data_IF_811407520628
#
_entry.id   IF_811407520628
#
_cell.length_a   1.000
_cell.length_b   1.000
_cell.length_c   1.000
_cell.angle_alpha   90.00
_cell.angle_beta   90.00
_cell.angle_gamma   90.00
#
_symmetry.space_group_name_H-M   'P 1'
#
loop_
_entity.id
_entity.type
_entity.pdbx_description
1 polymer ?
#
# COMPACT_ATOMS: atom_id res chain seq x y z
N UNK A 1 14.62 -26.29 22.59
CA UNK A 1 13.60 -26.14 21.49
C UNK A 1 13.66 -25.28 20.31
N UNK A 2 14.14 -25.56 19.53
CA UNK A 2 14.31 -25.17 18.36
C UNK A 2 12.79 -24.42 17.50
N UNK A 3 12.81 -23.22 17.87
CA UNK A 3 11.43 -22.58 17.30
C UNK A 3 12.17 -22.38 15.50
N UNK A 4 11.25 -23.17 15.00
CA UNK A 4 11.42 -22.57 13.38
C UNK A 4 11.25 -21.04 13.05
N UNK A 5 12.18 -20.28 12.36
CA UNK A 5 11.59 -18.92 12.12
C UNK A 5 10.45 -18.52 11.64
N UNK A 6 9.73 -17.60 11.98
CA UNK A 6 8.57 -17.69 11.73
C UNK A 6 8.70 -16.76 10.24
N UNK A 7 7.57 -17.33 9.06
CA UNK A 7 8.42 -16.38 7.69
C UNK A 7 7.68 -15.15 7.70
N UNK A 8 8.69 -14.62 7.03
CA UNK A 8 8.68 -12.77 6.82
C UNK A 8 6.87 -12.46 6.53
N UNK A 9 6.55 -11.08 6.72
CA UNK A 9 5.03 -10.77 6.46
C UNK A 9 5.02 -10.71 5.23
N UNK A 10 3.92 -10.61 4.85
CA UNK A 10 3.94 -10.72 3.17
C UNK A 10 3.67 -9.15 2.88
N UNK A 11 4.55 -8.99 1.29
CA UNK A 11 4.40 -7.85 0.58
C UNK A 11 3.64 -7.59 -0.18
N UNK A 12 2.92 -6.06 -0.58
CA UNK A 12 1.96 -6.30 -1.34
C UNK A 12 2.58 -5.08 -2.35
N UNK A 13 2.13 -4.65 -3.40
CA UNK A 13 2.25 -3.91 -4.46
C UNK A 13 0.93 -3.42 -5.08
N UNK A 14 0.41 -2.60 -4.92
CA UNK A 14 -0.71 -1.62 -5.05
C UNK A 14 -0.12 -0.62 -6.67
N UNK A 15 -0.36 -0.78 -7.99
CA UNK A 15 -0.41 -0.19 -8.84
C UNK A 15 -1.58 0.80 -9.28
N UNK A 16 -1.35 1.91 -9.65
CA UNK A 16 -3.26 2.24 -10.37
C UNK A 16 -3.00 3.91 -10.83
N UNK A 17 -3.77 3.87 -11.79
CA UNK A 17 -3.84 5.37 -12.49
C UNK A 17 -5.22 6.14 -12.75
N UNK A 18 -6.01 5.87 -12.45
CA UNK A 18 -7.09 6.27 -11.98
C UNK A 18 -6.34 6.73 -10.19
N UNK A 19 -6.32 8.17 -9.70
CA UNK A 19 -5.67 8.37 -8.69
C UNK A 19 -6.93 8.69 -7.86
N UNK A 20 -7.91 8.68 -8.20
CA UNK A 20 -9.76 9.77 -7.77
C UNK A 20 -10.45 8.52 -7.29
N UNK A 21 -11.79 9.45 -7.36
CA UNK A 21 -12.95 8.27 -7.05
C UNK A 21 -12.60 7.16 -6.82
N UNK A 22 -13.97 6.30 -6.64
CA UNK A 22 -13.84 4.98 -6.57
C UNK A 22 -12.64 3.82 -6.50
N UNK A 23 -11.42 4.40 -6.97
CA UNK A 23 -10.17 3.67 -6.77
C UNK A 23 -9.27 4.10 -6.52
N UNK A 24 -9.65 5.88 -6.12
CA UNK A 24 -8.58 5.83 -4.58
C UNK A 24 -9.34 5.51 -3.48
N UNK A 25 -10.77 5.39 -3.43
CA UNK A 25 -11.26 4.89 -2.29
C UNK A 25 -10.85 3.14 -1.97
N UNK A 26 -10.87 2.45 -2.78
CA UNK A 26 -10.43 0.85 -2.60
C UNK A 26 -9.09 0.80 -2.74
N UNK A 27 -8.29 1.53 -3.04
CA UNK A 27 -6.92 1.40 -2.66
C UNK A 27 -6.48 1.71 -1.32
N UNK A 28 -7.16 2.60 -0.67
CA UNK A 28 -6.81 3.25 0.33
C UNK A 28 -7.49 2.64 1.14
N UNK A 29 -8.77 1.77 1.43
CA UNK A 29 -9.06 0.78 2.11
C UNK A 29 -8.41 -0.01 2.06
N UNK A 30 -8.05 -0.51 0.95
CA UNK A 30 -6.82 -2.08 1.27
C UNK A 30 -6.10 -2.01 1.59
N UNK A 31 -4.89 -0.74 1.51
CA UNK A 31 -3.42 -0.44 1.78
C UNK A 31 -3.66 -0.13 3.08
N UNK A 32 -4.44 0.53 4.07
CA UNK A 32 -4.92 0.30 5.61
C UNK A 32 -5.16 -0.75 5.79
N UNK A 33 -5.86 -1.66 5.57
CA UNK A 33 -6.28 -3.13 6.31
C UNK A 33 -5.18 -4.11 6.17
N UNK A 34 -4.24 -3.81 5.07
CA UNK A 34 -2.98 -4.55 4.52
C UNK A 34 -2.20 -4.34 5.60
N UNK A 35 -2.01 -3.05 6.03
CA UNK A 35 -1.20 -2.50 6.92
C UNK A 35 -1.51 -2.85 8.49
N UNK A 36 -2.53 -2.76 9.05
CA UNK A 36 -3.01 -3.24 10.18
C UNK A 36 -3.27 -4.89 10.75
N UNK A 37 -3.13 -5.43 9.33
CA UNK A 37 -2.64 -6.87 9.45
C UNK A 37 -1.20 -7.71 9.31
N UNK A 38 -0.37 -6.08 9.57
CA UNK A 38 1.16 -6.41 9.31
C UNK A 38 1.97 -6.11 8.05
N UNK A 39 1.17 -6.41 7.20
CA UNK A 39 2.03 -6.34 5.62
C UNK A 39 2.75 -5.26 5.24
N UNK A 40 3.57 -5.53 4.26
CA UNK A 40 4.62 -5.11 3.99
C UNK A 40 3.61 -3.94 2.41
N UNK A 41 3.16 -2.78 2.69
CA UNK A 41 2.67 -2.58 1.37
C UNK A 41 3.25 -0.64 0.71
N UNK A 42 3.48 -1.23 -0.67
CA UNK A 42 3.71 -0.17 -1.08
C UNK A 42 2.91 -0.22 -2.35
N UNK A 43 2.80 1.33 -3.05
CA UNK A 43 1.28 1.89 -3.84
C UNK A 43 2.59 2.54 -4.98
N UNK A 44 2.15 2.31 -6.19
CA UNK A 44 2.56 2.78 -7.62
C UNK A 44 1.42 3.61 -8.12
N UNK A 45 2.14 5.18 -8.12
CA UNK A 45 0.85 5.65 -8.39
C UNK A 45 1.50 7.09 -9.45
N UNK A 46 0.49 8.05 -10.03
CA UNK A 46 1.24 9.20 -9.95
C UNK A 46 0.80 9.90 -8.58
N UNK A 47 1.77 11.07 -9.23
CA UNK A 47 2.03 12.23 -7.29
C UNK A 47 0.52 12.93 -7.34
N UNK A 48 -0.54 12.58 -6.92
CA UNK A 48 -1.85 13.38 -6.03
C UNK A 48 -2.03 13.53 -4.93
N UNK A 49 -3.40 14.03 -4.35
CA UNK A 49 -3.98 13.63 -3.23
C UNK A 49 -3.77 12.26 -2.44
N UNK A 50 -4.00 11.05 -2.97
CA UNK A 50 -3.96 9.91 -2.87
C UNK A 50 -2.61 9.56 -2.15
N UNK A 51 -1.51 9.84 -3.37
CA UNK A 51 -0.29 9.53 -3.21
C UNK A 51 -0.07 9.69 -1.67
N UNK A 52 -0.17 11.24 -1.08
CA UNK A 52 0.08 12.30 0.06
C UNK A 52 -0.75 11.02 1.24
N UNK A 53 -2.18 10.61 1.29
CA UNK A 53 -2.79 9.84 2.08
C UNK A 53 -2.72 8.70 2.03
N UNK A 54 -1.67 7.93 1.18
CA UNK A 54 -1.17 6.30 1.09
C UNK A 54 -0.03 6.61 1.97
N UNK A 55 0.83 7.48 2.10
CA UNK A 55 2.10 7.70 2.57
C UNK A 55 2.25 8.12 4.21
N UNK A 56 0.55 8.70 4.45
CA UNK A 56 0.45 9.07 5.81
C UNK A 56 -0.38 8.05 6.37
N UNK A 57 -0.48 6.62 5.64
CA UNK A 57 -1.65 5.76 6.57
C UNK A 57 -0.02 5.13 6.77
N UNK A 58 1.14 5.17 5.99
CA UNK A 58 2.47 4.60 6.41
C UNK A 58 2.76 3.29 5.53
N UNK A 59 1.94 3.52 4.20
CA UNK A 59 2.63 2.66 2.76
C UNK A 59 3.78 3.08 2.39
N UNK A 60 4.14 2.72 1.98
CA UNK A 60 5.83 3.07 0.75
C UNK A 60 5.24 3.63 -0.48
N UNK A 61 5.21 4.52 -0.63
CA UNK A 61 4.48 5.15 -1.86
C UNK A 61 5.67 5.78 -2.94
N UNK A 62 5.39 4.91 -4.47
CA UNK A 62 6.52 5.13 -5.76
C UNK A 62 5.60 5.95 -6.87
N UNK A 63 6.91 7.29 -7.03
CA UNK A 63 5.73 7.78 -8.00
C UNK A 63 5.52 6.88 -9.42
N UNK A 64 5.19 6.51 -10.20
CA UNK A 64 4.63 6.06 -11.23
C UNK A 64 4.06 7.35 -12.02
N UNK A 65 4.95 7.05 -13.53
CA UNK A 65 4.43 7.73 -14.75
C UNK A 65 3.78 6.90 -15.63
N UNK A 66 2.49 6.94 -15.04
CA UNK A 66 1.54 6.10 -16.05
C UNK A 66 0.53 6.90 -17.11
#
# INVERSE_FOLDING_TARGET
>A
MHLSPTAPPPRVLHVTQPVDGGVARVVTDLAGAQLAAGMRVTVACPDSPLAARLADLGADVRHWAA
#
